data_IF_944523545025
#
_entry.id   IF_944523545025
#
_cell.length_a   1.000
_cell.length_b   1.000
_cell.length_c   1.000
_cell.angle_alpha   90.00
_cell.angle_beta   90.00
_cell.angle_gamma   90.00
#
_symmetry.space_group_name_H-M   'P 1'
#
loop_
_entity.id
_entity.type
_entity.pdbx_description
1 polymer ?
#
# COMPACT_ATOMS: atom_id res chain seq x y z
N UNK A 1 5.91 -3.15 4.16
CA UNK A 1 6.71 -3.67 3.22
C UNK A 1 7.56 -2.71 3.01
N UNK A 2 7.69 -1.03 2.31
CA UNK A 2 8.86 -0.36 2.20
C UNK A 2 9.99 -0.90 2.96
N UNK A 3 9.97 -0.76 4.44
CA UNK A 3 10.91 -0.65 5.34
C UNK A 3 11.28 -2.07 5.51
N UNK A 4 10.47 -3.25 5.31
CA UNK A 4 11.05 -4.60 5.42
C UNK A 4 11.60 -5.27 3.74
N UNK A 5 10.66 -4.90 3.18
CA UNK A 5 11.79 -5.47 1.85
C UNK A 5 13.02 -4.80 1.49
N UNK A 6 13.26 -3.34 2.02
CA UNK A 6 14.57 -2.52 1.88
C UNK A 6 15.95 -3.46 2.71
N UNK A 7 14.97 -3.78 4.18
CA UNK A 7 15.88 -4.69 4.88
C UNK A 7 16.60 -6.02 4.08
N UNK A 8 15.47 -6.63 3.45
CA UNK A 8 15.58 -8.00 2.76
C UNK A 8 16.50 -7.88 1.65
N UNK A 9 16.70 -7.16 0.98
CA UNK A 9 16.93 -6.57 -0.21
C UNK A 9 19.02 -5.94 0.50
N UNK A 10 18.72 -5.31 1.92
CA UNK A 10 20.14 -4.90 2.43
C UNK A 10 20.88 -6.37 2.76
N UNK A 11 20.35 -7.15 3.54
CA UNK A 11 20.74 -8.90 4.12
C UNK A 11 21.38 -9.36 2.75
N UNK A 12 20.57 -8.78 1.51
CA UNK A 12 20.77 -10.04 0.46
C UNK A 12 21.83 -9.38 -0.20
N UNK A 13 22.05 -8.16 0.05
CA UNK A 13 23.62 -6.80 -0.63
C UNK A 13 24.86 -7.50 0.25
N UNK A 14 24.55 -7.76 1.39
CA UNK A 14 25.58 -8.11 2.22
C UNK A 14 26.19 -9.81 2.08
N UNK A 15 25.06 -10.49 1.90
CA UNK A 15 25.62 -11.72 1.73
C UNK A 15 25.97 -11.91 0.24
N UNK A 16 25.76 -11.04 -1.03
CA UNK A 16 26.02 -11.33 -1.79
C UNK A 16 27.57 -12.14 -2.77
N UNK A 17 28.16 -12.08 -2.02
CA UNK A 17 29.75 -12.54 -1.63
C UNK A 17 29.73 -14.04 -1.64
N UNK A 18 28.46 -15.04 -0.73
CA UNK A 18 28.04 -16.11 -0.70
C UNK A 18 26.64 -16.93 -0.89
N UNK A 19 25.81 -16.20 -1.56
CA UNK A 19 24.86 -16.47 -1.89
C UNK A 19 24.27 -15.74 -2.82
N UNK A 20 23.69 -16.13 -3.92
CA UNK A 20 22.90 -15.04 -4.91
C UNK A 20 21.98 -13.97 -4.63
N UNK A 21 21.90 -13.21 -4.85
CA UNK A 21 21.23 -12.08 -4.40
C UNK A 21 19.65 -12.08 -4.78
N UNK A 22 18.96 -11.76 -3.80
CA UNK A 22 17.32 -11.69 -3.75
C UNK A 22 16.60 -10.72 -4.37
N UNK A 23 16.03 -10.96 -5.83
CA UNK A 23 15.33 -10.26 -6.77
C UNK A 23 14.43 -9.17 -5.49
N UNK A 24 13.69 -8.11 -6.39
CA UNK A 24 12.72 -7.20 -5.35
C UNK A 24 11.43 -7.78 -5.35
N UNK A 25 11.13 -8.95 -6.35
CA UNK A 25 9.58 -9.45 -6.20
C UNK A 25 9.69 -10.33 -5.48
N UNK A 26 10.33 -10.77 -4.97
CA UNK A 26 11.16 -12.25 -4.49
C UNK A 26 11.05 -11.88 -3.06
N UNK A 27 11.75 -10.48 -2.76
CA UNK A 27 11.67 -9.66 -1.59
C UNK A 27 10.31 -9.69 -1.06
N UNK A 28 9.93 -9.06 -1.66
CA UNK A 28 8.05 -8.97 -1.56
C UNK A 28 7.46 -9.94 -1.30
N UNK A 29 7.62 -10.93 -2.01
CA UNK A 29 6.61 -12.37 -1.44
C UNK A 29 7.66 -13.00 0.14
N UNK A 30 9.11 -12.82 -0.25
CA UNK A 30 9.23 -13.11 1.35
C UNK A 30 8.38 -12.21 2.80
N UNK A 31 8.56 -11.20 2.37
CA UNK A 31 7.49 -10.04 3.15
C UNK A 31 6.21 -10.21 3.29
N UNK A 32 5.67 -10.67 2.61
CA UNK A 32 3.99 -10.99 2.47
C UNK A 32 4.12 -12.22 3.76
N UNK A 33 4.92 -13.69 3.29
CA UNK A 33 4.95 -14.71 4.01
C UNK A 33 5.41 -14.13 5.39
N UNK A 34 6.50 -13.10 5.90
CA UNK A 34 6.54 -12.39 7.58
C UNK A 34 5.45 -12.01 8.06
N UNK A 35 4.97 -11.02 7.14
CA UNK A 35 3.94 -9.96 8.02
C UNK A 35 2.45 -10.66 7.80
N UNK A 36 2.12 -11.66 6.40
CA UNK A 36 0.82 -12.00 6.81
C UNK A 36 1.08 -13.53 8.05
N UNK A 37 2.03 -14.07 8.32
CA UNK A 37 2.22 -14.74 9.47
C UNK A 37 1.90 -14.05 10.43
N UNK A 38 2.81 -12.72 10.59
CA UNK A 38 2.32 -11.96 11.99
C UNK A 38 0.99 -11.80 12.53
N UNK A 39 0.41 -11.36 11.23
CA UNK A 39 -1.26 -10.84 11.15
C UNK A 39 -2.02 -11.59 11.58
N UNK A 40 -1.94 -13.17 10.89
CA UNK A 40 -2.80 -14.23 10.94
C UNK A 40 -2.55 -14.59 12.18
N UNK A 41 -1.32 -15.03 13.08
CA UNK A 41 -1.03 -15.67 14.54
C UNK A 41 -1.48 -14.55 15.51
N UNK A 42 -1.34 -13.01 15.30
CA UNK A 42 -1.93 -11.77 16.35
C UNK A 42 -3.65 -11.89 16.23
N UNK A 43 -4.36 -12.33 14.74
CA UNK A 43 -5.62 -12.27 14.85
C UNK A 43 -6.15 -12.97 15.25
N UNK A 44 -5.64 -14.35 15.46
CA UNK A 44 -6.11 -16.00 15.34
C UNK A 44 -6.07 -15.88 17.20
N UNK A 45 -5.14 -15.50 17.54
CA UNK A 45 -4.96 -15.46 19.09
C UNK A 45 -6.05 -14.66 19.85
N UNK A 46 -6.32 -13.54 18.99
CA UNK A 46 -7.14 -12.75 19.89
C UNK A 46 -8.46 -12.24 19.53
N UNK A 47 -8.97 -13.24 18.14
CA UNK A 47 -10.54 -13.68 18.08
C UNK A 47 -10.27 -14.88 19.21
N UNK A 48 -9.52 -15.95 19.21
CA UNK A 48 -10.15 -17.52 20.50
C UNK A 48 -10.02 -16.67 21.84
N UNK A 49 -9.11 -15.60 21.89
CA UNK A 49 -9.08 -14.74 23.52
C UNK A 49 -10.71 -14.29 23.80
N UNK A 50 -11.30 -13.66 23.04
CA UNK A 50 -13.02 -13.46 22.50
C UNK A 50 -13.71 -14.41 22.47
N UNK A 51 -13.58 -15.90 21.90
CA UNK A 51 -14.47 -16.79 22.22
C UNK A 51 -15.01 -16.62 20.44
N UNK A 52 -14.18 -15.85 19.40
CA UNK A 52 -14.61 -16.02 17.72
C UNK A 52 -14.19 -17.11 16.94
N UNK A 53 -15.02 -17.80 16.76
CA UNK A 53 -14.47 -18.81 15.92
C UNK A 53 -14.72 -18.44 14.43
N UNK A 54 -13.27 -17.73 14.09
CA UNK A 54 -13.20 -17.02 12.65
C UNK A 54 -11.94 -17.84 12.39
N UNK A 55 -11.93 -18.18 10.92
CA UNK A 55 -10.68 -18.67 10.07
C UNK A 55 -9.89 -17.62 9.84
N UNK A 56 -8.58 -17.33 9.99
CA UNK A 56 -7.68 -16.25 9.44
C UNK A 56 -6.77 -16.84 8.65
N UNK A 57 -6.55 -15.98 7.38
CA UNK A 57 -5.61 -16.93 6.59
C UNK A 57 -4.58 -15.61 5.83
N UNK A 58 -3.32 -15.35 5.73
CA UNK A 58 -2.76 -14.70 5.25
C UNK A 58 -2.75 -15.78 3.11
N UNK A 59 -2.42 -14.74 2.20
CA UNK A 59 -2.31 -15.37 1.28
C UNK A 59 -1.30 -14.40 0.25
N UNK A 60 -0.29 -15.25 -0.23
CA UNK A 60 0.90 -14.68 -1.15
C UNK A 60 -0.14 -14.36 -2.53
N UNK A 61 0.17 -12.80 -2.64
CA UNK A 61 -0.88 -11.86 -3.54
C UNK A 61 0.19 -11.72 -4.65
N UNK A 62 -0.05 -11.59 -5.86
CA UNK A 62 0.16 -11.27 -7.48
C UNK A 62 -0.77 -9.85 -7.51
N UNK A 63 0.39 -8.84 -7.86
CA UNK A 63 -0.83 -7.95 -8.80
C UNK A 63 -0.57 -7.58 -10.11
N UNK A 64 -0.90 -7.71 -10.93
CA UNK A 64 -0.46 -7.19 -12.72
C UNK A 64 -0.57 -5.66 -12.68
N UNK A 65 0.33 -5.27 -13.48
CA UNK A 65 1.11 -3.72 -13.62
C UNK A 65 1.03 -4.07 -15.45
N UNK A 66 0.71 -2.69 -15.52
CA UNK A 66 2.02 -2.31 -17.15
C UNK A 66 3.62 -2.59 -17.63
N UNK A 67 3.96 -3.40 -18.42
CA UNK A 67 5.34 -3.45 -19.03
C UNK A 67 5.78 -1.70 -19.20
N UNK A 68 4.70 -0.99 -19.76
CA UNK A 68 4.53 0.35 -20.11
C UNK A 68 4.37 1.41 -19.48
N UNK A 69 4.67 1.11 -17.72
CA UNK A 69 4.08 2.35 -17.30
C UNK A 69 5.46 3.14 -16.80
N UNK A 70 5.29 4.45 -17.35
CA UNK A 70 6.15 5.55 -16.58
C UNK A 70 7.57 5.43 -15.61
N UNK A 71 6.33 4.77 -14.69
CA UNK A 71 7.24 4.49 -13.40
C UNK A 71 8.66 3.53 -13.15
N UNK A 72 8.61 2.87 -14.67
CA UNK A 72 9.56 1.90 -14.55
C UNK A 72 10.74 2.83 -15.22
N UNK A 73 10.34 3.72 -15.51
CA UNK A 73 11.48 4.98 -16.29
C UNK A 73 11.73 6.51 -14.96
N UNK A 74 10.94 6.42 -14.15
CA UNK A 74 10.80 7.28 -12.89
C UNK A 74 10.64 6.61 -11.80
N UNK A 75 11.80 5.82 -11.24
CA UNK A 75 11.60 5.19 -10.11
C UNK A 75 11.28 6.17 -8.67
N UNK A 76 10.30 6.29 -8.03
CA UNK A 76 9.69 7.51 -7.21
C UNK A 76 9.56 7.18 -5.68
N UNK A 77 9.27 5.56 -5.35
CA UNK A 77 9.05 5.11 -4.53
C UNK A 77 9.82 4.82 -3.05
N UNK A 78 10.63 5.27 -2.30
CA UNK A 78 11.23 4.79 -1.33
C UNK A 78 11.31 3.53 -0.71
N UNK A 79 12.45 2.65 -1.04
CA UNK A 79 12.41 1.56 0.04
C UNK A 79 13.63 1.55 0.69
N UNK A 80 13.87 0.52 1.98
CA UNK A 80 14.88 0.54 2.89
C UNK A 80 14.81 1.78 3.48
N UNK A 81 16.11 1.69 4.27
CA UNK A 81 16.50 2.69 5.99
C UNK A 81 16.86 3.76 4.92
N UNK A 82 17.11 4.98 5.78
CA UNK A 82 17.42 6.10 5.55
C UNK A 82 19.44 5.89 5.63
N UNK A 83 19.84 6.55 3.92
CA UNK A 83 21.15 6.93 4.15
C UNK A 83 21.58 8.26 4.25
N UNK A 84 23.02 8.53 4.50
CA UNK A 84 23.78 9.70 4.22
C UNK A 84 23.90 9.66 2.86
N UNK A 85 24.58 10.74 2.56
CA UNK A 85 24.67 11.53 0.97
C UNK A 85 25.70 10.83 0.35
N UNK A 86 27.31 10.55 0.96
CA UNK A 86 27.85 9.97 0.44
C UNK A 86 28.00 8.55 0.31
N UNK A 87 26.95 8.01 0.98
CA UNK A 87 26.66 6.58 1.23
C UNK A 87 25.51 5.90 -0.20
N UNK A 88 25.21 7.33 -0.26
CA UNK A 88 23.75 7.09 -1.22
C UNK A 88 24.88 7.02 -2.52
N UNK A 89 25.27 8.22 -2.91
CA UNK A 89 25.87 8.44 -3.42
C UNK A 89 27.11 6.86 -4.26
N UNK A 90 27.99 6.54 -3.38
CA UNK A 90 28.33 5.30 -3.37
C UNK A 90 27.73 4.03 -3.97
N UNK A 91 26.18 3.97 -3.49
CA UNK A 91 25.17 2.96 -4.12
C UNK A 91 24.85 3.51 -5.38
N UNK A 92 24.69 4.40 -5.91
CA UNK A 92 23.81 4.72 -6.81
C UNK A 92 25.67 4.39 -8.07
N UNK A 93 26.83 5.11 -8.00
CA UNK A 93 28.25 4.30 -8.44
C UNK A 93 28.34 3.08 -9.14
N UNK A 94 27.92 2.46 -7.71
CA UNK A 94 28.46 0.86 -7.55
C UNK A 94 27.46 -0.16 -8.32
N UNK A 95 25.97 0.14 -8.14
CA UNK A 95 25.25 -0.46 -8.28
C UNK A 95 23.91 0.16 -9.05
N UNK A 96 23.67 1.23 -9.25
CA UNK A 96 23.06 1.66 -10.55
C UNK A 96 21.44 2.32 -9.56
N UNK A 97 22.13 2.84 -8.11
CA UNK A 97 20.51 3.06 -7.65
C UNK A 97 19.99 4.22 -8.30
N UNK A 98 18.92 4.16 -8.16
CA UNK A 98 17.98 5.51 -8.56
C UNK A 98 17.91 6.26 -6.78
N UNK A 99 17.92 7.10 -6.36
CA UNK A 99 18.06 7.49 -5.30
C UNK A 99 17.03 9.19 -5.01
N UNK A 100 16.12 9.25 -4.02
CA UNK A 100 16.14 10.52 -3.78
C UNK A 100 16.05 10.86 -2.12
N UNK A 101 15.92 12.10 -1.55
CA UNK A 101 16.33 13.24 -0.75
C UNK A 101 15.08 13.12 -0.14
N UNK A 102 14.23 12.84 1.19
CA UNK A 102 13.14 12.71 1.82
C UNK A 102 13.16 13.32 3.16
N UNK A 103 13.32 14.68 2.54
CA UNK A 103 12.67 16.02 3.20
C UNK A 103 13.79 16.33 4.79
N UNK A 104 14.82 16.30 4.69
CA UNK A 104 16.13 16.63 5.53
C UNK A 104 16.34 15.10 6.33
N UNK A 105 15.39 13.91 6.10
CA UNK A 105 15.72 12.75 6.78
C UNK A 105 16.88 12.06 6.45
N UNK A 106 17.47 12.42 5.54
CA UNK A 106 18.92 11.42 4.68
C UNK A 106 17.83 11.17 2.99
N UNK A 107 18.86 9.91 2.57
CA UNK A 107 18.76 9.18 1.08
C UNK A 107 18.25 8.18 1.15
N UNK A 108 17.50 8.05 0.53
CA UNK A 108 16.14 6.26 0.42
C UNK A 108 16.72 5.99 -1.42
N UNK A 109 17.04 4.84 -1.68
CA UNK A 109 16.83 3.55 -2.91
C UNK A 109 15.30 4.10 -3.04
N UNK A 110 15.05 4.72 -4.41
CA UNK A 110 13.87 4.66 -5.09
C UNK A 110 13.65 3.37 -6.14
N UNK A 111 12.73 3.08 -6.46
CA UNK A 111 12.05 1.67 -7.19
C UNK A 111 10.89 2.23 -7.88
N UNK A 112 10.36 1.43 -9.08
CA UNK A 112 9.01 1.76 -9.70
C UNK A 112 8.48 0.98 -9.09
N UNK A 113 7.34 2.50 -8.97
CA UNK A 113 5.95 1.61 -8.41
C UNK A 113 4.39 2.17 -9.33
N UNK A 114 4.51 1.39 -10.42
CA UNK A 114 3.48 1.08 -11.34
C UNK A 114 2.33 1.38 -10.59
N UNK A 115 1.10 1.43 -11.47
CA UNK A 115 -0.31 1.64 -10.86
C UNK A 115 -0.54 -0.17 -11.20
N UNK A 116 -1.41 -0.37 -9.86
CA UNK A 116 -2.46 -2.36 -9.71
C UNK A 116 -3.06 -2.11 -10.91
N UNK A 117 -3.11 -3.17 -11.99
CA UNK A 117 -4.20 -3.46 -12.86
C UNK A 117 -5.15 -4.62 -12.36
N UNK A 118 -4.53 -5.52 -11.96
CA UNK A 118 -5.96 -6.83 -11.84
C UNK A 118 -5.04 -7.24 -10.38
N UNK A 119 -5.70 -8.09 -9.16
CA UNK A 119 -5.60 -8.86 -8.24
C UNK A 119 -5.60 -10.57 -8.87
N UNK A 120 -4.26 -10.72 -9.22
CA UNK A 120 -4.33 -12.31 -9.82
C UNK A 120 -5.35 -13.34 -8.81
N UNK A 121 -5.19 -13.39 -7.10
CA UNK A 121 -5.73 -13.83 -6.82
C UNK A 121 -7.26 -13.23 -6.10
N UNK A 122 -7.48 -11.99 -6.96
CA UNK A 122 -9.18 -12.19 -6.54
C UNK A 122 -9.95 -12.95 -6.16
N UNK A 123 -10.16 -14.37 -7.75
CA UNK A 123 -11.10 -15.23 -7.29
C UNK A 123 -11.21 -15.78 -6.16
N UNK A 124 -9.89 -16.45 -6.04
CA UNK A 124 -9.47 -17.15 -4.19
C UNK A 124 -10.17 -15.97 -3.26
N UNK A 125 -9.34 -14.84 -3.25
CA UNK A 125 -9.71 -13.86 -1.87
C UNK A 125 -11.03 -13.77 -2.21
N UNK A 126 -12.22 -13.56 -3.34
CA UNK A 126 -13.49 -13.53 -2.83
C UNK A 126 -14.33 -14.45 -2.68
N UNK A 127 -13.51 -15.67 -2.75
CA UNK A 127 -14.45 -17.16 -2.40
C UNK A 127 -14.11 -17.10 -0.65
N UNK A 128 -12.90 -17.02 -0.50
CA UNK A 128 -12.46 -17.39 1.17
C UNK A 128 -13.44 -15.87 2.17
N UNK A 129 -13.45 -15.07 1.80
CA UNK A 129 -14.51 -13.52 2.25
C UNK A 129 -15.87 -14.40 2.56
N UNK A 130 -15.98 -14.59 0.98
CA UNK A 130 -17.84 -15.27 1.37
C UNK A 130 -17.68 -16.35 2.34
N UNK A 131 -16.88 -17.06 2.11
CA UNK A 131 -17.07 -18.56 2.94
C UNK A 131 -17.34 -17.90 4.71
N UNK A 132 -16.71 -16.31 5.19
CA UNK A 132 -16.20 -16.05 6.25
C UNK A 132 -14.94 -16.10 6.77
N UNK A 133 -14.06 -16.22 6.13
CA UNK A 133 -12.46 -16.30 6.48
C UNK A 133 -12.12 -14.66 6.60
N UNK A 134 -11.27 -14.76 7.75
CA UNK A 134 -10.86 -13.48 7.68
C UNK A 134 -9.23 -13.24 6.61
N UNK A 135 -9.40 -12.71 5.64
CA UNK A 135 -8.05 -12.90 4.46
C UNK A 135 -7.33 -11.78 4.66
N UNK A 136 -6.05 -12.01 4.86
CA UNK A 136 -4.76 -11.21 4.81
C UNK A 136 -4.25 -11.33 3.40
N UNK A 137 -4.66 -10.40 2.50
CA UNK A 137 -3.92 -10.31 0.92
C UNK A 137 -3.22 -8.81 0.45
N UNK A 138 -2.78 -8.99 -0.67
CA UNK A 138 -1.96 -7.56 -1.19
C UNK A 138 -0.67 -7.18 -0.04
N UNK A 139 0.06 -8.37 0.28
CA UNK A 139 0.92 -7.63 1.46
C UNK A 139 1.61 -6.45 0.53
N UNK A 140 2.31 -5.37 1.02
CA UNK A 140 2.96 -4.35 -0.12
C UNK A 140 2.50 -4.36 -0.83
N UNK A 141 1.25 -4.06 -1.39
CA UNK A 141 0.55 -3.87 -2.66
C UNK A 141 1.03 -4.96 -3.96
N UNK A 142 0.79 -6.44 -3.28
CA UNK A 142 1.11 -7.75 -4.30
C UNK A 142 2.39 -7.49 -4.67
N UNK A 143 3.04 -8.45 -5.30
CA UNK A 143 4.16 -8.74 -6.05
C UNK A 143 3.82 -8.70 -7.37
N UNK A 144 4.79 -7.17 -7.95
CA UNK A 144 4.77 -7.24 -9.18
C UNK A 144 4.61 -7.70 -10.03
N UNK A 145 3.66 -8.03 -11.18
CA UNK A 145 3.85 -9.41 -12.73
C UNK A 145 3.81 -8.70 -13.26
N UNK A 146 3.79 -8.71 -15.06
CA UNK A 146 3.49 -8.83 -16.03
C UNK A 146 2.95 -9.96 -16.75
N UNK A 147 1.84 -9.72 -18.03
CA UNK A 147 1.26 -10.67 -18.74
C UNK A 147 2.28 -11.11 -19.92
N UNK A 148 2.96 -12.28 -19.94
CA UNK A 148 3.71 -12.46 -21.31
C UNK A 148 3.17 -13.95 -21.87
N UNK A 149 1.74 -13.43 -22.75
CA UNK A 149 0.90 -14.31 -23.53
C UNK A 149 0.15 -14.85 -22.56
N UNK A 150 0.34 -16.42 -21.78
CA UNK A 150 -0.41 -16.72 -20.85
C UNK A 150 0.15 -16.88 -19.23
N UNK A 151 2.31 -16.41 -19.77
CA UNK A 151 3.05 -16.61 -18.36
C UNK A 151 2.78 -15.36 -17.58
N UNK A 152 2.37 -15.50 -16.31
CA UNK A 152 2.95 -14.11 -15.31
C UNK A 152 4.62 -14.14 -15.25
N UNK A 153 5.36 -13.18 -15.22
CA UNK A 153 6.96 -12.88 -14.80
C UNK A 153 6.61 -11.85 -14.01
N UNK A 154 7.52 -12.15 -13.45
CA UNK A 154 7.72 -11.26 -11.84
C UNK A 154 8.67 -10.05 -12.39
N UNK A 155 8.04 -8.57 -11.93
CA UNK A 155 9.34 -7.61 -12.12
C UNK A 155 9.08 -6.67 -11.22
N UNK A 156 10.67 -6.41 -10.71
CA UNK A 156 11.23 -5.39 -10.33
C UNK A 156 10.51 -4.66 -9.76
N UNK A 157 9.76 -4.18 -9.04
CA UNK A 157 8.97 -2.69 -8.63
C UNK A 157 8.00 -3.29 -7.25
N UNK A 158 7.51 -1.95 -6.24
CA UNK A 158 6.80 -1.97 -5.41
C UNK A 158 5.76 -0.74 -5.90
N UNK A 159 4.53 -2.01 -6.05
CA UNK A 159 3.35 -1.42 -5.97
C UNK A 159 2.44 -0.40 -5.03
N UNK A 160 1.78 0.93 -4.78
CA UNK A 160 1.09 1.58 -3.71
C UNK A 160 0.50 0.74 -3.13
N UNK A 161 0.56 0.26 -1.75
CA UNK A 161 -0.26 -0.69 -1.14
C UNK A 161 -1.90 -0.11 -1.24
N UNK A 162 -2.44 1.24 -1.26
CA UNK A 162 -3.41 2.28 -1.00
C UNK A 162 -3.83 1.95 -2.55
N UNK A 163 -3.47 2.10 -3.15
CA UNK A 163 -3.96 1.91 -4.88
C UNK A 163 -4.09 0.22 -4.79
N UNK A 164 -3.77 -0.39 -4.40
CA UNK A 164 -3.81 -1.97 -4.70
C UNK A 164 -4.87 -2.04 -3.75
N UNK A 165 -4.96 -1.68 -2.64
CA UNK A 165 -6.28 -2.45 -1.14
C UNK A 165 -7.90 -1.71 -2.19
N UNK A 166 -7.49 -0.16 -2.62
CA UNK A 166 -8.61 0.27 -3.03
C UNK A 166 -8.82 -0.69 -4.98
N UNK A 167 -8.00 -1.06 -5.37
CA UNK A 167 -8.51 -1.97 -6.49
C UNK A 167 -9.17 -3.39 -6.05
N UNK A 168 -8.86 -3.88 -4.99
CA UNK A 168 -9.24 -5.19 -4.11
C UNK A 168 -10.75 -4.63 -3.98
N UNK A 169 -10.77 -3.87 -3.58
CA UNK A 169 -12.09 -3.35 -2.86
C UNK A 169 -13.04 -2.92 -3.55
N UNK A 170 -12.55 -2.63 -4.40
CA UNK A 170 -13.97 -2.14 -5.68
C UNK A 170 -13.71 -3.38 -6.64
N UNK A 171 -13.07 -4.50 -6.93
CA UNK A 171 -13.35 -5.69 -7.30
C UNK A 171 -14.09 -6.56 -6.28
N UNK A 172 -13.98 -6.26 -5.11
CA UNK A 172 -14.94 -7.31 -3.78
C UNK A 172 -16.49 -6.56 -3.92
N UNK A 173 -16.72 -5.04 -4.34
CA UNK A 173 -17.47 -4.59 -4.13
C UNK A 173 -17.91 -4.32 -2.60
N UNK A 174 -16.76 -3.69 -1.94
CA UNK A 174 -16.96 -3.42 -0.58
C UNK A 174 -17.34 -2.43 -0.34
N UNK A 175 -18.37 -2.08 1.24
CA UNK A 175 -18.93 -1.09 1.45
C UNK A 175 -18.21 0.04 2.04
N UNK A 176 -16.90 -0.45 2.49
CA UNK A 176 -15.71 0.18 3.27
C UNK A 176 -14.62 0.42 2.76
N UNK A 177 -13.46 1.56 2.88
CA UNK A 177 -12.39 1.29 2.46
C UNK A 177 -11.41 2.09 4.19
N UNK A 178 -11.02 1.14 4.62
CA UNK A 178 -10.17 1.88 5.92
C UNK A 178 -8.84 2.18 5.40
N UNK A 179 -7.97 3.22 5.40
CA UNK A 179 -6.87 3.70 5.11
C UNK A 179 -6.21 3.52 6.64
N UNK A 180 -5.48 3.18 7.53
CA UNK A 180 -5.04 3.57 8.62
C UNK A 180 -3.49 4.38 8.02
N UNK A 181 -3.47 5.44 9.07
CA UNK A 181 -2.15 6.03 8.80
C UNK A 181 -1.60 6.85 10.12
N UNK A 182 -0.65 7.74 10.22
CA UNK A 182 0.15 8.49 11.74
C UNK A 182 -0.91 9.21 12.08
N UNK A 183 -1.65 9.59 11.25
CA UNK A 183 -2.83 11.14 11.66
C UNK A 183 -4.17 10.42 12.06
N UNK A 184 -4.59 11.20 12.95
CA UNK A 184 -6.08 10.61 13.51
C UNK A 184 -7.20 11.11 12.05
N UNK A 185 -6.91 12.37 11.64
CA UNK A 185 -7.61 13.01 10.08
C UNK A 185 -6.80 13.61 9.34
N UNK A 186 -7.07 13.74 8.28
CA UNK A 186 -6.51 14.76 7.27
C UNK A 186 -6.86 16.00 7.53
N UNK A 187 -5.62 16.93 6.38
CA UNK A 187 -5.88 18.16 7.14
C UNK A 187 -5.20 18.94 5.68
N UNK A 188 -6.35 20.22 5.42
CA UNK A 188 -5.18 21.01 4.40
C UNK A 188 -4.35 21.78 5.44
N UNK A 189 -3.93 22.79 4.30
CA UNK A 189 -2.40 23.59 4.60
C UNK A 189 -1.87 22.76 5.33
N UNK A 190 -1.34 21.57 5.96
CA UNK A 190 -0.63 20.66 6.55
C UNK A 190 0.70 21.16 6.87
N UNK A 191 0.82 21.39 8.56
CA UNK A 191 1.90 21.88 8.99
C UNK A 191 2.26 23.50 8.68
N UNK A 192 1.25 23.97 8.45
CA UNK A 192 0.93 25.78 8.32
C UNK A 192 0.70 25.80 9.46
N UNK A 193 0.09 27.50 10.34
CA UNK A 193 -0.58 27.99 10.91
C UNK A 193 -2.10 27.95 10.51
N UNK A 194 -2.22 27.58 9.13
CA UNK A 194 -3.79 27.53 8.63
C UNK A 194 -3.91 26.06 8.21
N UNK A 195 -3.58 25.38 9.25
CA UNK A 195 -3.46 23.90 8.92
C UNK A 195 -5.16 23.82 10.11
N UNK A 196 -6.27 23.45 9.05
CA UNK A 196 -7.35 22.75 9.09
C UNK A 196 -7.55 20.88 8.90
N UNK A 197 -8.17 20.76 9.93
CA UNK A 197 -8.87 19.15 9.80
C UNK A 197 -9.78 19.02 9.52
N UNK A 198 -10.36 17.90 8.77
CA UNK A 198 -11.23 17.59 7.96
C UNK A 198 -12.04 16.58 8.86
N UNK A 199 -13.28 16.55 8.85
CA UNK A 199 -13.91 15.38 9.25
C UNK A 199 -14.59 14.27 8.36
N UNK A 200 -15.13 15.23 7.65
CA UNK A 200 -16.03 14.65 6.50
C UNK A 200 -15.90 15.54 4.91
N UNK A 201 -15.51 14.82 3.72
CA UNK A 201 -15.42 16.06 2.65
C UNK A 201 -16.19 14.82 1.65
N UNK A 202 -16.90 15.19 0.46
CA UNK A 202 -17.65 14.57 -0.65
C UNK A 202 -16.28 14.53 -1.63
N UNK A 203 -16.66 13.19 -2.65
CA UNK A 203 -15.59 13.08 -3.35
C UNK A 203 -15.28 14.09 -4.70
N UNK A 204 -16.19 15.23 -5.05
CA UNK A 204 -15.81 16.29 -5.38
C UNK A 204 -14.62 17.28 -4.82
N UNK A 205 -15.35 17.49 -3.17
CA UNK A 205 -14.29 18.11 -2.56
C UNK A 205 -12.98 17.80 -2.77
N UNK A 206 -12.46 16.58 -2.56
CA UNK A 206 -11.33 15.37 -2.21
C UNK A 206 -11.00 15.57 -3.97
N UNK A 207 -11.17 15.74 -5.04
CA UNK A 207 -10.84 15.72 -6.36
C UNK A 207 -10.40 17.42 -6.08
N UNK A 208 -10.81 18.34 -6.02
CA UNK A 208 -10.38 20.03 -5.89
C UNK A 208 -9.35 20.12 -5.00
N UNK A 209 -9.42 19.48 -3.58
CA UNK A 209 -8.17 19.81 -2.51
C UNK A 209 -7.00 18.98 -3.23
N UNK A 210 -7.11 18.05 -4.48
CA UNK A 210 -5.85 17.29 -4.56
C UNK A 210 -5.63 17.88 -5.99
N UNK A 211 -6.37 18.66 -7.08
CA UNK A 211 -5.79 19.95 -7.44
C UNK A 211 -4.97 20.61 -7.32
N UNK A 212 -5.65 21.28 -5.82
CA UNK A 212 -5.19 22.45 -5.36
C UNK A 212 -3.69 21.91 -4.99
N UNK A 213 -3.74 20.56 -4.55
CA UNK A 213 -1.67 19.85 -4.03
C UNK A 213 -1.92 19.89 -2.72
N UNK A 214 -2.92 20.32 -1.75
CA UNK A 214 -3.19 20.36 -0.45
C UNK A 214 -2.50 18.93 0.27
N UNK A 215 -2.66 17.74 -0.39
CA UNK A 215 -1.79 16.34 0.01
C UNK A 215 -0.50 16.31 -0.06
N UNK A 216 0.42 15.68 0.45
CA UNK A 216 1.58 15.04 0.58
C UNK A 216 1.94 14.18 -0.53
N UNK A 217 2.71 13.88 -1.78
CA UNK A 217 2.86 13.28 -2.89
C UNK A 217 3.30 12.04 -2.20
N UNK A 218 3.90 11.88 -1.42
CA UNK A 218 4.27 10.74 -0.87
C UNK A 218 3.68 10.01 0.54
N UNK A 219 3.02 10.57 0.92
CA UNK A 219 2.07 10.04 2.18
C UNK A 219 0.46 10.19 2.41
N UNK A 220 -0.26 11.11 2.04
CA UNK A 220 -1.77 11.64 2.21
C UNK A 220 -2.08 11.55 0.54
N UNK A 221 -1.72 11.91 -0.21
CA UNK A 221 -2.14 12.16 -1.69
C UNK A 221 -2.94 10.54 -2.48
N UNK A 222 -1.63 9.54 -2.43
CA UNK A 222 -1.96 8.46 -2.56
C UNK A 222 -3.33 7.67 -2.39
N UNK A 223 -3.61 8.32 -0.65
CA UNK A 223 -4.45 7.71 0.16
C UNK A 223 -5.76 8.08 -0.60
N UNK A 224 -6.04 9.62 -0.72
CA UNK A 224 -6.79 9.85 -0.66
C UNK A 224 -7.43 9.63 -2.29
N UNK A 225 -6.46 9.35 -3.69
CA UNK A 225 -6.63 9.04 -4.63
C UNK A 225 -7.20 7.62 -4.54
N UNK A 226 -6.35 6.67 -3.76
CA UNK A 226 -6.79 5.33 -3.37
C UNK A 226 -8.15 5.37 -3.22
N UNK A 227 -9.11 6.36 -2.21
CA UNK A 227 -10.13 6.33 -1.65
C UNK A 227 -11.18 6.71 -3.04
N UNK A 228 -11.02 8.20 -3.34
CA UNK A 228 -11.76 8.48 -4.38
C UNK A 228 -12.16 7.00 -5.49
N UNK A 229 -10.58 6.48 -6.00
CA UNK A 229 -11.22 5.92 -7.32
C UNK A 229 -11.54 4.67 -7.37
N UNK A 230 -11.83 4.15 -5.84
CA UNK A 230 -12.58 2.95 -4.78
C UNK A 230 -13.77 3.40 -4.76
N UNK A 231 -14.76 4.73 -4.55
CA UNK A 231 -15.72 5.19 -4.17
C UNK A 231 -16.45 5.54 -5.55
N UNK A 232 -15.68 5.57 -6.56
CA UNK A 232 -16.11 6.10 -8.56
C UNK A 232 -16.23 4.77 -9.08
N UNK A 233 -15.66 3.98 -8.88
CA UNK A 233 -15.44 2.48 -9.29
C UNK A 233 -16.66 1.59 -8.65
N UNK A 234 -16.95 1.75 -7.43
CA UNK A 234 -17.95 1.38 -6.98
C UNK A 234 -19.83 1.99 -7.79
N UNK A 235 -19.08 3.29 -7.28
CA UNK A 235 -20.29 4.08 -8.19
C UNK A 235 -20.65 3.85 -9.55
N UNK A 236 -19.89 3.26 -10.23
CA UNK A 236 -20.06 2.62 -11.43
C UNK A 236 -20.41 1.27 -11.64
N UNK A 237 -20.27 0.76 -10.83
CA UNK A 237 -20.80 -0.69 -10.21
C UNK A 237 -22.77 -0.29 -9.89
N UNK A 238 -22.91 0.73 -9.53
CA UNK A 238 -24.49 0.90 -9.04
C UNK A 238 -24.25 0.32 -7.57
N UNK A 239 -22.94 0.76 -7.06
CA UNK A 239 -23.07 0.59 -5.22
C UNK A 239 -22.64 1.78 -4.73
N UNK A 240 -23.41 1.83 -3.13
CA UNK A 240 -22.76 2.90 -2.47
C UNK A 240 -21.82 2.21 -1.83
N UNK A 241 -20.14 3.17 -1.30
CA UNK A 241 -19.06 2.76 -1.15
C UNK A 241 -19.09 3.98 -0.14
N UNK A 242 -18.33 3.92 1.07
CA UNK A 242 -17.53 4.87 1.40
C UNK A 242 -15.81 4.73 1.96
N UNK A 243 -15.08 5.92 2.16
CA UNK A 243 -14.04 5.53 2.45
C UNK A 243 -13.72 6.27 3.86
N UNK A 244 -12.67 6.17 4.51
CA UNK A 244 -12.19 6.56 5.70
C UNK A 244 -10.77 6.63 5.92
N UNK A 245 -10.39 7.63 6.25
CA UNK A 245 -9.10 7.61 6.81
C UNK A 245 -8.74 8.25 8.16
N UNK A 246 -7.59 7.07 8.73
CA UNK A 246 -7.84 7.48 10.25
C UNK A 246 -6.68 6.55 10.71
N UNK A 247 -6.12 7.40 12.36
CA UNK A 247 -5.23 6.67 12.63
C UNK A 247 -5.42 4.51 13.38
N UNK A 248 -4.69 3.79 13.86
CA UNK A 248 -5.19 2.15 14.32
C UNK A 248 -5.46 2.58 15.08
N UNK A 249 -4.88 3.56 16.49
CA UNK A 249 -5.18 3.86 17.47
C UNK A 249 -7.29 4.25 17.69
N UNK A 250 -7.28 5.07 16.18
CA UNK A 250 -9.14 5.78 16.36
C UNK A 250 -9.84 4.94 15.58
N UNK A 251 -8.84 3.84 15.01
CA UNK A 251 -10.16 3.12 14.30
C UNK A 251 -11.73 2.82 14.51
N UNK A 252 -11.64 1.95 15.71
CA UNK A 252 -12.52 2.00 16.64
C UNK A 252 -13.62 3.44 17.25
N UNK A 253 -13.26 4.36 17.13
CA UNK A 253 -13.43 5.55 17.80
C UNK A 253 -14.31 6.22 15.53
N UNK A 254 -13.66 6.10 14.78
CA UNK A 254 -13.67 6.33 13.57
C UNK A 254 -15.19 5.56 13.25
N UNK A 255 -14.88 4.46 13.30
CA UNK A 255 -15.94 3.80 12.61
C UNK A 255 -17.22 3.49 13.44
N UNK A 256 -17.19 4.81 14.73
CA UNK A 256 -18.46 5.04 15.40
C UNK A 256 -18.66 6.74 15.11
N UNK A 257 -18.37 7.05 13.88
CA UNK A 257 -18.71 8.31 13.45
C UNK A 257 -18.00 9.65 14.01
N UNK A 258 -17.51 9.21 15.39
CA UNK A 258 -16.70 10.68 16.38
C UNK A 258 -15.13 10.59 15.95
N UNK A 259 -14.39 10.44 15.00
CA UNK A 259 -12.72 10.85 14.76
C UNK A 259 -12.61 10.16 13.01
N UNK A 260 -11.72 10.24 12.70
CA UNK A 260 -10.79 10.35 11.10
C UNK A 260 -11.84 10.91 9.88
N UNK A 261 -11.73 11.10 9.02
CA UNK A 261 -11.88 11.95 8.05
C UNK A 261 -12.68 10.83 6.58
N UNK A 262 -14.08 10.77 7.28
CA UNK A 262 -14.90 10.34 5.52
C UNK A 262 -14.78 10.65 4.65
N UNK A 263 -14.84 10.35 3.34
CA UNK A 263 -15.02 10.04 2.32
C UNK A 263 -16.34 9.26 1.36
N UNK A 264 -16.83 10.47 0.92
CA UNK A 264 -18.46 10.01 0.20
C UNK A 264 -18.51 10.58 -0.55
N UNK A 265 -19.44 9.91 -1.89
CA UNK A 265 -20.08 10.42 -2.61
C UNK A 265 -20.79 11.89 -2.61
#
# INVERSE_FOLDING_TARGET
>A
NGPQVGFILRRSELASNEVSPVPLDYAVGDTQGAIGYMFQKALHNELARRGINKPVIALVTQTRVSPHDDAFASPSKPIGAFLDEATAQQRQQQLGWTLMEDAGRGWRRTVPSPAPLEIIEHDTIAHLVRQGYLVIACGGGGIPVVRDGQQLKGVEAVIDKDLASALLASQLGADLLVIPTGVEKMAINFGTPQQQWLDAISVAEAQTLLREGQFGVGSMQPKVEAIVDFINASQQQGKQASGLITSPQTIKAALAHQSGTWITL
#
